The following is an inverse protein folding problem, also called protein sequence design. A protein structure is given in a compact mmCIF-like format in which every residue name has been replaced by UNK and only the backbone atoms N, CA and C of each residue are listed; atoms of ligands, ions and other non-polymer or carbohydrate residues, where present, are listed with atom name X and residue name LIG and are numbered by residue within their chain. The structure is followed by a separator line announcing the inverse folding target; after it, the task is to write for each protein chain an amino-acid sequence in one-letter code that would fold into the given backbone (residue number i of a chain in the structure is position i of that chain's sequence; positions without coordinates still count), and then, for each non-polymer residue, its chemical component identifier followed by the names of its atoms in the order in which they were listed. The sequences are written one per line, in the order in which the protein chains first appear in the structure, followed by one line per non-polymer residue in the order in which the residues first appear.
data_IF_697687195598
#
_entry.id   IF_697687195598
#
_cell.length_a   1.000
_cell.length_b   1.000
_cell.length_c   1.000
_cell.angle_alpha   90.00
_cell.angle_beta   90.00
_cell.angle_gamma   90.00
#
_symmetry.space_group_name_H-M   'P 1'
#
loop_
_entity.id
_entity.type
_entity.pdbx_description
1 polymer ?
#
# COMPACT_ATOMS: atom_id res chain seq x y z
N UNK A 1 -10.37 -10.74 13.35
CA UNK A 1 -10.53 -9.21 12.51
C UNK A 1 -11.11 -9.63 11.04
N UNK A 2 -12.17 -10.48 10.91
CA UNK A 2 -12.82 -10.20 9.97
C UNK A 2 -13.69 -9.60 9.69
N UNK A 3 -14.40 -9.11 11.01
CA UNK A 3 -15.81 -8.48 11.19
C UNK A 3 -15.84 -7.05 10.50
N UNK A 4 -14.47 -6.35 10.77
CA UNK A 4 -14.44 -5.33 10.36
C UNK A 4 -14.36 -4.97 9.15
N UNK A 5 -13.57 -5.89 8.13
CA UNK A 5 -13.13 -5.68 6.71
C UNK A 5 -14.67 -5.60 5.92
N UNK A 6 -15.78 -6.61 6.29
CA UNK A 6 -17.09 -6.94 5.87
C UNK A 6 -18.18 -5.85 6.07
N UNK A 7 -18.06 -4.99 7.53
CA UNK A 7 -18.82 -4.03 7.69
C UNK A 7 -19.00 -2.61 6.92
N UNK A 8 -17.65 -2.64 6.30
CA UNK A 8 -16.64 -1.72 5.47
C UNK A 8 -17.47 -2.38 3.65
N UNK A 9 -17.12 -3.24 3.39
CA UNK A 9 -17.58 -3.72 1.89
C UNK A 9 -19.42 -2.95 2.01
N UNK A 10 -20.42 -3.69 3.17
CA UNK A 10 -21.87 -3.53 2.98
C UNK A 10 -22.18 -1.73 2.90
N UNK A 11 -21.42 -1.26 3.70
CA UNK A 11 -21.56 0.45 4.15
C UNK A 11 -20.79 1.31 2.74
N UNK A 12 -19.77 0.90 2.29
CA UNK A 12 -19.15 1.29 1.26
C UNK A 12 -19.98 1.33 -0.03
N UNK A 13 -20.48 -0.20 -0.86
CA UNK A 13 -21.52 -0.27 -1.47
C UNK A 13 -23.24 0.05 -1.80
N UNK A 14 -23.62 0.41 0.06
CA UNK A 14 -25.05 1.80 0.29
C UNK A 14 -24.41 2.97 -0.51
N UNK A 15 -23.37 3.30 0.21
CA UNK A 15 -22.96 5.14 -0.17
C UNK A 15 -22.32 5.15 -1.63
N UNK A 16 -21.61 4.19 -2.48
CA UNK A 16 -21.19 4.51 -3.24
C UNK A 16 -21.50 3.27 -5.24
N UNK A 17 -22.12 2.35 -4.68
CA UNK A 17 -22.55 1.25 -5.45
C UNK A 17 -23.66 1.88 -6.29
N UNK A 18 -24.27 3.19 -6.02
CA UNK A 18 -25.69 3.44 -6.50
C UNK A 18 -26.88 2.54 -7.04
N UNK A 19 -27.20 1.71 -6.49
CA UNK A 19 -28.55 0.44 -6.49
C UNK A 19 -27.55 -0.55 -7.47
N UNK A 20 -26.59 -0.55 -8.55
CA UNK A 20 -26.22 -0.58 -9.63
C UNK A 20 -26.56 -2.33 -9.46
N UNK A 21 -26.19 -3.40 -10.87
CA UNK A 21 -26.25 -4.52 -10.64
C UNK A 21 -24.56 -5.12 -10.58
N UNK A 22 -24.78 -6.17 -9.59
CA UNK A 22 -23.29 -6.16 -8.48
C UNK A 22 -22.62 -7.12 -8.51
N UNK A 23 -21.29 -7.41 -9.07
CA UNK A 23 -20.92 -8.86 -8.86
C UNK A 23 -19.48 -8.41 -7.52
N UNK A 24 -19.72 -9.45 -6.55
CA UNK A 24 -18.91 -9.39 -5.56
C UNK A 24 -17.84 -10.99 -5.52
N UNK A 25 -16.42 -10.50 -5.72
CA UNK A 25 -15.19 -11.20 -5.40
C UNK A 25 -14.80 -11.58 -4.26
N UNK A 26 -14.89 -12.41 -3.68
CA UNK A 26 -14.60 -13.10 -2.20
C UNK A 26 -13.29 -13.85 -2.53
N UNK A 27 -12.93 -14.43 -1.39
CA UNK A 27 -11.55 -14.88 -0.98
C UNK A 27 -11.74 -16.65 -0.72
N UNK A 28 -12.76 -17.08 -0.19
CA UNK A 28 -13.62 -18.25 -0.07
C UNK A 28 -14.88 -17.92 0.04
N UNK A 29 -15.29 -19.31 0.29
CA UNK A 29 -17.05 -19.39 0.61
C UNK A 29 -17.48 -19.14 1.80
N UNK A 30 -17.11 -19.07 3.26
CA UNK A 30 -17.43 -18.31 4.18
C UNK A 30 -17.58 -16.95 4.41
N UNK A 31 -16.45 -16.58 3.98
CA UNK A 31 -16.22 -14.64 3.60
C UNK A 31 -17.47 -14.51 2.56
N UNK A 32 -17.74 -15.18 1.41
CA UNK A 32 -18.99 -14.98 0.50
C UNK A 32 -20.40 -15.09 1.24
N UNK A 33 -20.56 -16.29 1.76
CA UNK A 33 -21.52 -16.36 2.88
C UNK A 33 -22.12 -14.80 3.29
N UNK A 34 -21.17 -15.00 4.34
CA UNK A 34 -21.20 -13.60 5.36
C UNK A 34 -21.43 -12.52 4.91
N UNK A 35 -20.53 -11.82 3.71
CA UNK A 35 -21.02 -10.62 3.06
C UNK A 35 -22.62 -10.88 2.77
N UNK A 36 -22.95 -11.95 1.95
CA UNK A 36 -24.18 -12.19 1.43
C UNK A 36 -25.03 -11.67 2.53
N UNK A 37 -25.44 -12.51 3.80
CA UNK A 37 -26.03 -12.52 5.00
C UNK A 37 -25.82 -10.83 5.58
N UNK A 38 -24.84 -9.89 5.41
CA UNK A 38 -24.66 -8.92 5.87
C UNK A 38 -25.28 -7.68 4.72
N UNK A 39 -25.19 -7.88 3.18
CA UNK A 39 -26.26 -6.88 2.31
C UNK A 39 -27.75 -7.27 2.56
N UNK A 40 -28.04 -8.78 2.83
CA UNK A 40 -29.56 -9.33 3.18
C UNK A 40 -30.04 -8.64 3.98
N UNK A 41 -29.38 -8.38 5.36
CA UNK A 41 -29.65 -7.90 6.22
C UNK A 41 -29.99 -5.83 6.35
N UNK A 42 -28.65 -5.94 5.72
CA UNK A 42 -29.28 -4.27 4.86
C UNK A 42 -30.24 -4.42 3.33
N UNK A 43 -31.26 -5.09 3.95
CA UNK A 43 -32.07 -4.99 3.09
C UNK A 43 -31.85 -4.97 1.23
N UNK A 44 -30.49 -5.65 0.76
CA UNK A 44 -29.68 -5.69 -0.24
C UNK A 44 -30.06 -7.16 -0.47
N UNK A 45 -30.92 -7.53 -1.71
CA UNK A 45 -30.97 -8.86 -2.22
C UNK A 45 -29.75 -9.49 -2.77
N UNK A 46 -29.04 -10.35 -1.89
CA UNK A 46 -27.73 -10.71 -2.55
C UNK A 46 -27.82 -12.50 -2.39
N UNK A 47 -26.72 -13.16 -3.65
CA UNK A 47 -26.86 -15.15 -3.33
C UNK A 47 -25.29 -15.15 -3.71
N UNK A 48 -25.09 -15.69 -3.40
CA UNK A 48 -24.02 -16.60 -3.27
C UNK A 48 -24.10 -17.50 -4.41
N UNK A 49 -23.26 -17.82 -5.35
CA UNK A 49 -22.42 -18.34 -6.61
C UNK A 49 -21.13 -18.93 -6.00
N UNK A 50 -20.98 -20.49 -6.25
CA UNK A 50 -19.45 -21.11 -6.03
C UNK A 50 -19.56 -22.28 -6.91
N UNK A 51 -18.09 -22.27 -7.18
CA UNK A 51 -18.19 -23.82 -7.70
C UNK A 51 -19.04 -25.13 -7.74
N UNK A 52 -19.41 -25.24 -6.72
CA UNK A 52 -20.01 -26.41 -6.24
C UNK A 52 -21.82 -25.95 -6.48
N UNK A 53 -22.07 -24.73 -7.04
CA UNK A 53 -23.52 -24.83 -6.95
C UNK A 53 -23.66 -25.55 -8.40
N UNK A 54 -24.87 -26.20 -8.48
CA UNK A 54 -25.82 -26.78 -9.80
C UNK A 54 -26.11 -25.97 -10.54
N UNK A 55 -26.04 -26.45 -11.68
CA UNK A 55 -25.96 -25.74 -12.82
C UNK A 55 -27.32 -24.94 -13.26
N UNK A 56 -28.35 -25.65 -12.98
CA UNK A 56 -30.07 -25.04 -12.65
C UNK A 56 -29.95 -24.04 -11.62
N UNK A 57 -29.42 -24.14 -10.38
CA UNK A 57 -29.41 -23.45 -9.83
C UNK A 57 -28.81 -22.29 -10.04
N UNK A 58 -27.50 -22.20 -11.02
CA UNK A 58 -26.64 -21.12 -11.26
C UNK A 58 -27.71 -20.20 -11.87
N UNK A 59 -28.44 -21.10 -13.24
CA UNK A 59 -29.48 -20.17 -14.62
C UNK A 59 -30.51 -19.57 -13.45
N UNK A 60 -30.63 -20.41 -12.38
CA UNK A 60 -31.92 -19.40 -11.98
C UNK A 60 -31.33 -17.98 -11.09
N UNK A 61 -30.70 -17.84 -10.67
CA UNK A 61 -29.43 -16.68 -9.94
C UNK A 61 -29.38 -15.76 -11.12
N UNK A 62 -28.40 -15.97 -12.11
CA UNK A 62 -28.46 -15.46 -12.50
C UNK A 62 -29.81 -14.69 -13.64
N UNK A 63 -31.27 -15.75 -14.00
CA UNK A 63 -32.13 -15.08 -14.19
C UNK A 63 -32.88 -13.91 -13.46
N UNK A 64 -32.79 -14.37 -12.08
CA UNK A 64 -33.26 -13.36 -10.78
C UNK A 64 -32.10 -12.66 -10.93
N UNK A 65 -30.96 -11.92 -11.15
CA UNK A 65 -30.04 -10.99 -11.69
C UNK A 65 -30.35 -9.80 -12.49
N UNK A 66 -30.64 -10.91 -13.65
CA UNK A 66 -31.13 -9.73 -15.06
C UNK A 66 -32.30 -9.32 -15.05
N UNK A 67 -33.06 -9.89 -14.08
CA UNK A 67 -34.73 -9.11 -14.21
C UNK A 67 -34.36 -8.24 -12.76
N UNK A 68 -33.45 -8.02 -12.33
CA UNK A 68 -33.00 -6.74 -10.97
C UNK A 68 -33.81 -7.64 -9.55
N UNK A 69 -34.56 -9.16 -9.26
CA UNK A 69 -34.87 -9.38 -8.33
C UNK A 69 -33.42 -9.58 -7.50
N UNK A 70 -32.26 -10.28 -8.33
CA UNK A 70 -31.28 -10.13 -6.85
C UNK A 70 -30.09 -9.21 -7.48
N UNK A 71 -29.88 -8.42 -6.66
CA UNK A 71 -28.85 -7.15 -7.00
C UNK A 71 -27.42 -7.44 -7.06
N UNK A 72 -26.88 -8.54 -6.03
CA UNK A 72 -26.15 -8.47 -5.90
C UNK A 72 -25.40 -9.84 -5.91
N UNK A 73 -24.38 -10.78 -6.78
CA UNK A 73 -23.83 -12.57 -7.12
C UNK A 73 -23.02 -12.04 -6.37
N UNK A 74 -22.34 -12.73 -4.82
CA UNK A 74 -21.15 -12.91 -4.81
C UNK A 74 -20.65 -14.36 -5.03
N UNK A 75 -19.23 -14.36 -5.28
CA UNK A 75 -18.96 -15.28 -5.64
C UNK A 75 -17.29 -15.51 -5.31
N UNK A 76 -16.92 -17.25 -5.66
CA UNK A 76 -15.71 -17.26 -5.48
C UNK A 76 -15.47 -17.84 -6.64
N UNK A 77 -14.70 -17.44 -7.11
CA UNK A 77 -13.21 -18.02 -8.36
C UNK A 77 -14.30 -18.82 -9.64
N UNK A 78 -15.64 -18.22 -9.56
CA UNK A 78 -16.89 -18.65 -10.45
C UNK A 78 -16.58 -17.28 -11.44
N UNK A 79 -17.96 -17.34 -12.43
CA UNK A 79 -18.29 -15.74 -13.35
C UNK A 79 -16.90 -15.08 -13.95
N UNK A 80 -15.99 -15.62 -13.71
CA UNK A 80 -14.60 -15.53 -14.85
C UNK A 80 -14.99 -16.06 -16.07
N UNK A 81 -15.20 -16.99 -16.80
CA UNK A 81 -16.02 -17.16 -18.00
C UNK A 81 -17.65 -17.99 -17.88
N UNK A 82 -18.19 -17.42 -19.05
CA UNK A 82 -19.74 -17.93 -19.41
C UNK A 82 -20.54 -16.72 -18.58
N UNK A 83 -20.34 -15.81 -17.99
CA UNK A 83 -21.36 -15.09 -17.49
C UNK A 83 -21.10 -13.74 -18.27
N UNK A 84 -22.93 -13.27 -18.87
CA UNK A 84 -22.19 -12.10 -20.18
C UNK A 84 -24.10 -11.16 -19.62
N UNK A 85 -24.33 -11.12 -18.01
CA UNK A 85 -25.01 -10.35 -17.90
C UNK A 85 -24.98 -8.53 -17.59
N UNK A 86 -25.85 -7.82 -17.45
CA UNK A 86 -25.54 -6.26 -17.45
C UNK A 86 -25.14 -5.91 -15.89
N UNK A 87 -23.73 -5.97 -15.74
CA UNK A 87 -22.90 -5.50 -14.54
C UNK A 87 -22.30 -4.40 -14.30
N UNK A 88 -22.66 -3.30 -13.46
CA UNK A 88 -22.62 -1.62 -13.45
C UNK A 88 -21.51 -1.53 -12.43
N UNK A 89 -21.60 -2.40 -11.27
CA UNK A 89 -20.35 -2.23 -10.20
C UNK A 89 -19.84 -3.78 -9.82
N UNK A 90 -18.85 -3.51 -9.15
CA UNK A 90 -18.06 -4.87 -8.89
C UNK A 90 -16.97 -4.17 -7.16
N UNK A 91 -17.45 -5.66 -6.79
CA UNK A 91 -17.13 -4.98 -5.27
C UNK A 91 -16.02 -6.30 -5.53
N UNK A 92 -14.40 -5.75 -4.91
CA UNK A 92 -13.50 -6.65 -5.57
C UNK A 92 -12.89 -6.92 -3.84
N UNK A 93 -13.39 -7.90 -3.22
CA UNK A 93 -13.24 -7.91 -1.79
C UNK A 93 -12.01 -9.29 -1.91
N UNK A 94 -11.06 -9.31 -2.55
CA UNK A 94 -10.00 -10.47 -2.82
C UNK A 94 -8.58 -10.23 -3.59
N UNK A 95 -7.53 -10.40 -2.56
CA UNK A 95 -6.36 -9.56 -2.96
C UNK A 95 -6.39 -10.57 -3.92
N UNK A 96 -5.04 -10.33 -4.91
CA UNK A 96 -4.35 -10.69 -5.93
C UNK A 96 -3.20 -10.26 -6.23
N UNK A 97 -2.81 -10.78 -6.67
CA UNK A 97 -1.07 -10.36 -7.51
C UNK A 97 -1.45 -10.79 -9.00
N UNK A 98 -1.67 -11.54 -9.41
CA UNK A 98 -2.07 -11.58 -10.98
C UNK A 98 -3.05 -10.52 -11.59
N UNK A 99 -2.40 -10.16 -12.85
CA UNK A 99 -2.94 -8.57 -13.43
C UNK A 99 -4.12 -9.40 -14.54
N UNK A 100 -3.90 -10.95 -15.18
CA UNK A 100 -5.03 -11.43 -15.75
C UNK A 100 -6.33 -11.53 -15.31
N UNK A 101 -5.92 -11.96 -13.41
CA UNK A 101 -7.27 -12.65 -12.72
C UNK A 101 -7.83 -11.02 -12.86
N UNK A 102 -6.98 -9.80 -12.68
CA UNK A 102 -7.71 -8.67 -12.01
C UNK A 102 -8.29 -7.66 -13.05
N UNK A 103 -8.21 -7.94 -14.57
CA UNK A 103 -8.46 -7.44 -15.48
C UNK A 103 -9.25 -8.13 -15.63
N UNK A 104 -9.49 -9.36 -15.35
CA UNK A 104 -10.40 -10.74 -16.12
C UNK A 104 -12.20 -10.69 -15.22
N UNK A 105 -11.77 -9.90 -14.35
CA UNK A 105 -12.53 -9.76 -13.22
C UNK A 105 -13.34 -8.50 -13.30
N UNK A 106 -12.67 -7.32 -13.36
CA UNK A 106 -13.34 -5.93 -13.33
C UNK A 106 -13.71 -5.92 -14.81
N UNK A 107 -13.36 -6.54 -15.93
CA UNK A 107 -13.66 -6.40 -17.62
C UNK A 107 -15.43 -6.86 -17.75
N UNK A 108 -15.48 -7.52 -16.67
CA UNK A 108 -16.99 -8.07 -16.58
C UNK A 108 -18.49 -6.12 -16.44
N UNK A 109 -17.41 -5.53 -15.77
CA UNK A 109 -18.47 -4.65 -15.60
C UNK A 109 -17.76 -2.93 -16.60
N UNK A 110 -16.85 -3.59 -17.26
CA UNK A 110 -16.33 -2.19 -18.57
C UNK A 110 -16.77 -2.55 -19.39
N UNK A 111 -17.77 -3.49 -19.73
CA UNK A 111 -18.89 -4.19 -20.93
C UNK A 111 -20.09 -3.01 -20.97
N UNK A 112 -19.80 -2.13 -22.68
CA UNK A 112 -20.58 -1.38 -22.47
C UNK A 112 -22.31 -1.55 -22.85
N UNK A 113 -23.24 -1.17 -22.09
CA UNK A 113 -24.61 -1.21 -21.83
C UNK A 113 -25.54 -0.22 -22.49
N UNK A 114 -26.65 -0.43 -22.65
CA UNK A 114 -27.52 1.24 -23.06
C UNK A 114 -27.69 1.71 -21.70
N UNK A 115 -27.28 3.09 -22.02
CA UNK A 115 -27.49 4.09 -19.98
C UNK A 115 -26.75 3.90 -19.11
N UNK A 116 -25.45 2.80 -19.85
CA UNK A 116 -23.97 2.91 -18.66
C UNK A 116 -23.53 3.86 -19.38
N UNK A 117 -23.19 5.22 -18.35
CA UNK A 117 -21.84 6.31 -18.55
C UNK A 117 -20.96 5.37 -18.04
N UNK A 118 -20.77 4.69 -16.75
CA UNK A 118 -19.70 4.74 -16.00
C UNK A 118 -20.02 3.22 -15.44
N UNK A 119 -18.85 2.79 -14.89
CA UNK A 119 -18.58 1.31 -14.23
C UNK A 119 -18.38 1.83 -13.16
N UNK A 120 -18.62 0.99 -11.66
CA UNK A 120 -18.13 1.17 -10.56
C UNK A 120 -17.31 0.33 -9.90
N UNK A 121 -16.18 0.29 -9.39
CA UNK A 121 -15.28 -0.73 -8.65
C UNK A 121 -15.18 -0.06 -7.73
N UNK A 122 -15.63 -0.90 -6.45
CA UNK A 122 -15.08 -0.92 -5.16
C UNK A 122 -14.01 -1.98 -4.59
N UNK A 123 -12.86 -1.72 -4.37
CA UNK A 123 -11.98 -2.35 -4.40
C UNK A 123 -11.46 -2.52 -2.68
N UNK A 124 -11.91 -3.26 -2.05
CA UNK A 124 -11.39 -3.74 -0.95
C UNK A 124 -10.19 -4.10 -0.45
N UNK A 125 -9.47 -4.79 -1.25
CA UNK A 125 -8.12 -5.87 -1.34
C UNK A 125 -7.22 -5.06 -1.43
N UNK A 126 -7.23 -4.05 -1.91
CA UNK A 126 -5.58 -2.78 -2.44
C UNK A 126 -5.21 -3.52 -3.42
N UNK A 127 -6.21 -3.83 -4.32
CA UNK A 127 -5.35 -4.13 -5.58
C UNK A 127 -4.72 -3.23 -6.79
N UNK A 128 -5.85 -2.08 -6.91
CA UNK A 128 -5.24 -1.40 -7.59
C UNK A 128 -3.98 -0.56 -6.76
N UNK A 129 -3.90 -0.65 -5.79
CA UNK A 129 -2.55 0.29 -5.60
C UNK A 129 -1.30 -0.42 -5.69
N UNK A 130 -1.45 -2.19 -5.94
CA UNK A 130 -0.64 -2.75 -6.68
C UNK A 130 -0.10 -2.93 -7.92
N UNK A 131 -0.99 -3.14 -8.40
CA UNK A 131 -1.48 -3.83 -10.01
C UNK A 131 -1.43 -2.31 -11.20
N UNK A 132 -1.64 -0.74 -10.07
CA UNK A 132 -2.53 0.01 -11.06
C UNK A 132 -3.93 0.12 -11.54
N UNK A 133 -4.26 1.13 -12.32
CA UNK A 133 -5.57 0.98 -13.14
C UNK A 133 -5.86 -0.17 -14.18
N UNK A 134 -6.86 -0.65 -14.50
CA UNK A 134 -6.82 -1.60 -15.38
C UNK A 134 -6.72 -1.20 -16.90
N UNK A 135 -7.08 0.06 -17.29
CA UNK A 135 -6.65 0.64 -18.27
C UNK A 135 -5.41 1.07 -18.80
N UNK A 136 -4.09 0.96 -17.66
CA UNK A 136 -2.90 1.44 -17.62
C UNK A 136 -2.54 -0.26 -17.80
N UNK A 137 -2.86 -1.11 -17.70
CA UNK A 137 -2.02 -2.14 -18.19
C UNK A 137 -1.92 -2.80 -19.44
N UNK A 138 -1.24 -2.34 -20.31
CA UNK A 138 -1.18 -2.63 -21.68
C UNK A 138 0.31 -3.88 -21.81
N UNK A 139 0.16 -4.44 -22.70
CA UNK A 139 0.95 -5.87 -22.94
C UNK A 139 1.46 -5.39 -24.43
N UNK A 140 2.83 -5.14 -24.25
CA UNK A 140 3.03 -4.42 -25.72
C UNK A 140 3.37 -5.84 -26.80
N UNK A 141 3.45 -6.71 -26.42
CA UNK A 141 3.86 -7.99 -26.79
C UNK A 141 2.59 -9.32 -26.21
N UNK A 142 1.80 -10.00 -27.59
CA UNK A 142 0.95 -11.42 -26.84
C UNK A 142 2.35 -12.38 -26.27
N UNK A 143 2.12 -12.66 -25.21
CA UNK A 143 3.01 -13.61 -24.06
C UNK A 143 2.90 -15.06 -25.22
N UNK A 144 3.95 -15.10 -25.91
CA UNK A 144 3.96 -16.21 -26.77
C UNK A 144 3.67 -17.78 -26.16
N UNK A 145 2.87 -18.83 -25.77
CA UNK A 145 2.92 -19.74 -25.06
C UNK A 145 3.57 -19.81 -23.90
N UNK A 146 2.43 -19.22 -22.98
CA UNK A 146 3.05 -20.39 -21.34
C UNK A 146 1.69 -20.03 -20.40
N UNK A 147 1.07 -21.21 -19.44
CA UNK A 147 -0.44 -21.16 -19.55
C UNK A 147 -0.18 -20.33 -18.05
N UNK A 148 -0.17 -18.99 -17.94
CA UNK A 148 -0.14 -17.90 -17.32
C UNK A 148 0.02 -18.58 -15.87
N UNK A 149 1.45 -19.29 -15.82
CA UNK A 149 2.09 -19.47 -14.46
C UNK A 149 3.49 -20.21 -14.38
N UNK A 150 4.81 -18.98 -15.45
CA UNK A 150 6.15 -18.87 -14.90
C UNK A 150 6.39 -18.24 -16.08
N UNK A 151 7.25 -17.31 -15.66
CA UNK A 151 7.98 -16.49 -16.13
C UNK A 151 7.63 -15.07 -16.48
N UNK A 152 7.47 -14.39 -15.52
CA UNK A 152 7.06 -13.04 -15.62
C UNK A 152 7.99 -12.24 -14.48
N UNK A 153 9.13 -12.68 -14.25
CA UNK A 153 10.57 -12.41 -13.67
C UNK A 153 11.46 -11.38 -14.20
N UNK A 154 11.81 -11.49 -15.90
CA UNK A 154 12.07 -10.84 -16.31
C UNK A 154 12.59 -9.58 -17.04
N UNK A 155 11.05 -9.65 -17.35
CA UNK A 155 11.49 -8.31 -18.26
C UNK A 155 10.63 -7.05 -17.37
N UNK A 156 10.70 -6.65 -16.06
CA UNK A 156 10.53 -5.38 -15.69
C UNK A 156 11.64 -4.77 -14.45
N UNK A 157 12.98 -4.83 -15.72
CA UNK A 157 14.09 -4.31 -14.79
C UNK A 157 14.51 -2.61 -15.77
N UNK A 158 14.13 -2.65 -16.64
CA UNK A 158 14.01 -1.21 -17.09
C UNK A 158 13.15 -0.23 -18.37
N UNK A 159 11.88 -0.33 -17.54
CA UNK A 159 10.99 0.84 -17.75
C UNK A 159 10.57 1.40 -16.50
N UNK A 160 10.56 2.70 -16.51
CA UNK A 160 10.66 3.67 -15.01
C UNK A 160 9.16 3.43 -15.00
N UNK A 161 9.34 2.90 -13.66
CA UNK A 161 7.84 2.08 -12.74
C UNK A 161 6.83 3.49 -13.25
N UNK A 162 6.04 2.98 -13.96
CA UNK A 162 4.84 4.09 -13.95
C UNK A 162 4.84 4.81 -12.66
N UNK A 163 4.02 5.61 -12.04
CA UNK A 163 3.92 6.08 -10.37
C UNK A 163 2.18 5.17 -10.87
N UNK A 164 2.35 4.94 -9.33
CA UNK A 164 0.89 3.98 -9.28
C UNK A 164 -0.25 4.97 -8.61
N UNK A 165 -1.46 4.65 -8.82
CA UNK A 165 -2.28 5.42 -8.29
C UNK A 165 -2.59 5.78 -7.39
N UNK A 166 -3.05 6.48 -6.45
CA UNK A 166 -2.90 7.31 -4.86
C UNK A 166 -4.55 7.46 -4.59
N UNK A 167 -4.87 7.03 -2.93
CA UNK A 167 -5.98 6.70 -2.50
C UNK A 167 -6.47 8.79 -2.22
N UNK A 168 -7.67 8.93 -2.46
CA UNK A 168 -7.61 10.44 -1.76
C UNK A 168 -8.08 10.33 -0.72
N UNK A 169 -7.55 10.86 0.42
CA UNK A 169 -7.43 11.07 1.73
C UNK A 169 -9.28 11.43 2.24
N UNK A 170 -9.79 12.26 2.06
CA UNK A 170 -11.14 12.67 1.44
C UNK A 170 -12.01 11.74 1.67
N UNK A 171 -11.83 11.02 0.14
CA UNK A 171 -13.16 10.42 -0.07
C UNK A 171 -13.33 8.92 -0.56
N UNK A 172 -11.76 8.76 -0.49
CA UNK A 172 -11.56 7.31 -0.56
C UNK A 172 -11.53 6.83 -2.39
N UNK A 173 -11.45 7.96 -3.28
CA UNK A 173 -11.49 7.45 -4.36
C UNK A 173 -10.13 7.75 -4.99
N UNK A 174 -9.81 6.72 -5.56
CA UNK A 174 -8.39 6.40 -6.35
C UNK A 174 -7.95 7.47 -7.19
N UNK A 175 -6.48 8.27 -7.61
CA UNK A 175 -6.79 9.38 -7.98
C UNK A 175 -5.27 9.19 -9.07
N UNK A 176 -5.32 9.48 -10.54
CA UNK A 176 -4.14 8.46 -11.18
C UNK A 176 -2.99 9.48 -10.63
N UNK A 177 -1.76 8.77 -11.13
CA UNK A 177 -0.77 9.31 -10.92
C UNK A 177 -0.31 10.65 -11.06
N UNK A 178 0.43 11.47 -10.12
CA UNK A 178 0.41 12.86 -10.12
C UNK A 178 -1.05 13.94 -10.50
N UNK A 179 -2.02 13.61 -9.84
CA UNK A 179 -3.01 14.20 -9.94
C UNK A 179 -3.10 14.68 -8.60
N UNK A 180 -2.92 15.94 -7.93
CA UNK A 180 -2.87 16.37 -6.88
C UNK A 180 -4.02 16.64 -6.43
N UNK A 181 -5.23 17.45 -7.03
CA UNK A 181 -6.67 18.10 -6.52
C UNK A 181 -7.45 16.71 -6.76
N UNK A 182 -8.27 16.43 -6.02
CA UNK A 182 -9.25 14.58 -6.22
C UNK A 182 -9.95 15.18 -7.08
N UNK A 183 -10.23 14.72 -8.50
CA UNK A 183 -10.98 14.66 -9.52
C UNK A 183 -12.37 14.66 -9.00
N UNK A 184 -12.83 14.01 -8.06
CA UNK A 184 -14.24 13.04 -7.63
C UNK A 184 -14.62 14.53 -6.59
N UNK A 185 -13.89 14.77 -5.66
CA UNK A 185 -14.53 15.80 -4.48
C UNK A 185 -13.92 16.97 -4.47
N UNK A 186 -12.65 17.42 -5.29
CA UNK A 186 -12.49 18.32 -5.55
C UNK A 186 -11.39 18.61 -4.11
N UNK A 187 -10.93 17.19 -2.99
CA UNK A 187 -10.01 17.73 -2.28
C UNK A 187 -8.74 17.99 -2.50
N UNK A 188 -7.77 19.00 -1.69
CA UNK A 188 -6.53 19.46 -2.26
C UNK A 188 -6.20 19.09 -0.87
N UNK A 189 -4.34 17.73 -0.75
CA UNK A 189 -3.89 17.81 0.47
C UNK A 189 -3.12 18.93 0.51
N UNK A 190 -3.51 19.64 1.67
CA UNK A 190 -2.31 20.63 1.85
C UNK A 190 -0.90 19.76 2.07
N UNK A 191 0.19 20.61 1.10
CA UNK A 191 1.21 19.98 0.93
C UNK A 191 2.39 20.44 2.45
N UNK A 192 2.56 19.31 3.35
CA UNK A 192 3.28 19.83 4.55
C UNK A 192 3.71 20.42 5.62
N UNK A 193 1.74 19.94 6.59
CA UNK A 193 1.92 19.33 7.87
C UNK A 193 1.73 18.51 8.31
N UNK A 194 2.98 17.90 8.99
CA UNK A 194 3.00 16.89 10.37
C UNK A 194 2.26 17.01 11.12
N UNK A 195 0.86 17.15 11.25
CA UNK A 195 -0.16 17.55 12.42
C UNK A 195 0.42 16.35 13.53
N UNK A 196 0.98 16.52 14.58
CA UNK A 196 0.94 16.09 15.74
C UNK A 196 -0.11 16.34 16.34
N UNK A 197 -1.45 15.31 16.57
CA UNK A 197 -2.63 15.80 17.43
C UNK A 197 -2.37 15.85 19.09
N UNK A 198 -2.09 17.06 19.51
CA UNK A 198 -1.95 17.26 21.05
C UNK A 198 -3.53 17.71 21.03
N UNK A 199 -4.01 17.53 22.24
CA UNK A 199 -5.27 18.20 22.76
C UNK A 199 -5.17 19.63 23.11
N UNK A 200 -4.36 20.64 23.53
CA UNK A 200 -4.72 21.47 24.14
C UNK A 200 -3.89 23.44 24.03
N UNK A 201 -4.74 23.86 23.00
CA UNK A 201 -4.89 25.14 23.44
C UNK A 201 -3.53 26.02 22.24
N UNK A 202 -3.89 26.52 20.96
CA UNK A 202 -3.34 27.50 20.45
C UNK A 202 -2.04 27.55 19.87
N UNK A 203 -2.25 27.45 18.58
CA UNK A 203 -1.09 27.08 17.78
C UNK A 203 -0.49 28.13 16.76
N UNK A 204 0.73 28.88 17.19
CA UNK A 204 1.45 29.63 16.56
C UNK A 204 2.24 28.60 15.17
N UNK A 205 2.19 28.93 14.32
CA UNK A 205 2.95 28.72 13.07
C UNK A 205 4.85 28.41 13.76
N UNK A 206 5.11 27.80 13.70
CA UNK A 206 7.04 27.48 13.81
C UNK A 206 7.79 27.04 12.01
N UNK A 207 8.00 28.02 11.57
CA UNK A 207 8.67 27.88 10.45
C UNK A 207 10.18 26.54 11.08
N UNK A 208 10.69 25.38 10.13
CA UNK A 208 11.46 25.05 10.09
C UNK A 208 12.64 25.88 10.47
N UNK A 209 13.04 26.03 11.67
CA UNK A 209 14.01 26.23 12.04
C UNK A 209 15.16 25.01 12.28
N UNK A 210 16.26 25.05 11.45
CA UNK A 210 17.48 24.36 11.55
C UNK A 210 17.47 24.09 13.62
N UNK A 211 17.08 22.78 13.81
CA UNK A 211 17.30 22.80 15.48
C UNK A 211 18.66 23.22 15.86
N UNK A 212 18.76 24.38 16.93
CA UNK A 212 19.62 24.38 16.97
C UNK A 212 20.35 24.25 18.52
N UNK A 213 20.96 22.80 18.06
CA UNK A 213 21.58 22.39 19.51
C UNK A 213 22.31 23.29 20.27
N UNK A 214 21.59 22.84 21.60
CA UNK A 214 22.52 23.69 23.01
C UNK A 214 23.92 23.26 22.64
N UNK A 215 24.53 23.36 23.45
CA UNK A 215 26.60 22.71 24.10
C UNK A 215 25.76 21.59 25.17
N UNK A 216 25.04 21.78 26.21
CA UNK A 216 24.56 20.37 26.61
C UNK A 216 24.32 19.06 26.05
N UNK A 217 23.38 19.60 25.05
CA UNK A 217 22.78 18.52 24.37
C UNK A 217 24.17 17.98 23.15
N UNK A 218 25.45 18.72 22.60
CA UNK A 218 26.27 18.36 22.09
C UNK A 218 26.71 17.26 22.99
N UNK A 219 27.10 18.16 24.54
CA UNK A 219 27.98 17.18 25.39
C UNK A 219 27.37 16.15 25.58
N UNK A 220 26.12 15.69 25.89
CA UNK A 220 25.49 14.92 25.82
C UNK A 220 25.56 13.87 24.75
N UNK A 221 25.68 14.49 23.85
CA UNK A 221 26.16 13.39 22.23
C UNK A 221 27.36 13.04 22.47
N UNK A 222 28.51 13.53 22.91
CA UNK A 222 29.74 13.28 22.60
C UNK A 222 29.89 12.32 23.75
N UNK A 223 29.21 12.36 24.95
CA UNK A 223 29.62 11.26 26.08
C UNK A 223 28.86 10.20 25.87
N UNK A 224 27.85 9.99 24.50
CA UNK A 224 27.30 8.56 24.68
C UNK A 224 27.92 8.23 23.57
N UNK A 225 28.71 8.86 22.63
CA UNK A 225 29.47 8.24 21.67
C UNK A 225 30.98 7.66 22.41
N UNK A 226 31.28 8.44 23.49
CA UNK A 226 32.12 7.79 24.52
C UNK A 226 31.42 6.49 24.98
N UNK A 227 31.09 6.38 25.75
CA UNK A 227 29.99 5.66 26.14
C UNK A 227 30.21 4.05 25.56
N UNK A 228 29.58 4.08 23.85
CA UNK A 228 29.46 3.81 22.80
C UNK A 228 31.29 3.00 22.40
N UNK A 229 32.06 3.49 22.87
CA UNK A 229 33.56 3.88 22.42
C UNK A 229 33.79 2.31 23.54
N UNK A 230 33.41 2.83 24.66
CA UNK A 230 33.75 1.74 25.81
C UNK A 230 33.18 0.77 25.88
N UNK A 231 31.71 0.54 25.60
CA UNK A 231 30.92 -1.12 25.24
C UNK A 231 31.86 -1.90 24.28
N UNK A 232 31.87 -0.98 23.11
CA UNK A 232 33.03 -1.69 21.80
C UNK A 232 34.37 -2.10 22.21
N UNK A 233 34.84 -1.40 23.15
CA UNK A 233 36.36 -1.67 23.76
C UNK A 233 35.92 -3.36 24.53
N UNK A 234 35.05 -3.24 25.35
CA UNK A 234 35.04 -4.53 26.35
C UNK A 234 34.43 -5.28 25.59
N UNK A 235 33.47 -5.43 24.21
CA UNK A 235 33.51 -6.46 23.15
C UNK A 235 34.56 -6.88 22.03
N UNK A 236 35.35 -6.56 22.56
CA UNK A 236 36.95 -6.95 21.22
C UNK A 236 36.69 -5.98 20.10
N UNK A 237 35.95 -5.17 19.70
CA UNK A 237 36.12 -4.38 19.01
C UNK A 237 36.80 -3.06 19.01
N UNK A 238 37.61 -2.60 19.49
CA UNK A 238 37.81 -1.25 19.78
C UNK A 238 37.74 -0.26 18.67
N UNK A 239 37.29 0.98 18.90
CA UNK A 239 36.83 2.42 17.92
C UNK A 239 37.77 3.42 18.05
N UNK A 240 38.21 3.88 17.03
CA UNK A 240 39.46 5.14 17.42
C UNK A 240 38.69 6.21 17.53
N UNK A 241 39.70 7.10 18.33
CA UNK A 241 39.35 8.48 18.84
C UNK A 241 38.47 8.82 17.53
N UNK A 242 39.09 8.93 16.42
CA UNK A 242 38.64 9.56 15.20
C UNK A 242 37.50 9.26 14.97
N UNK A 243 36.89 7.88 14.91
CA UNK A 243 35.47 7.96 14.29
C UNK A 243 34.64 8.21 15.56
N UNK A 244 34.94 8.61 17.00
CA UNK A 244 34.09 9.24 17.48
C UNK A 244 34.13 10.98 17.04
N UNK A 245 35.16 11.37 16.81
CA UNK A 245 35.34 12.97 16.21
C UNK A 245 35.18 13.30 15.32
N UNK A 246 34.78 12.47 14.30
CA UNK A 246 34.31 12.76 12.83
C UNK A 246 32.58 12.25 12.47
N UNK A 247 32.51 11.31 13.73
CA UNK A 247 31.00 11.17 13.60
C UNK A 247 30.09 12.13 14.83
N UNK A 248 30.91 13.12 15.49
CA UNK A 248 30.37 14.15 16.02
C UNK A 248 30.15 15.65 14.83
N UNK A 249 31.42 15.32 14.32
CA UNK A 249 31.39 16.36 13.43
C UNK A 249 30.80 16.46 12.21
N UNK A 250 30.40 15.28 12.01
CA UNK A 250 28.79 14.95 10.74
C UNK A 250 27.93 15.02 11.30
N UNK A 251 27.69 15.01 12.64
CA UNK A 251 26.04 15.20 13.50
C UNK A 251 25.76 16.77 13.33
N UNK A 252 26.65 17.62 14.08
CA UNK A 252 26.87 19.31 14.77
C UNK A 252 27.20 19.86 13.23
N UNK A 253 28.14 19.41 12.75
CA UNK A 253 29.02 20.23 11.49
C UNK A 253 29.98 21.29 12.22
N UNK A 254 30.25 20.56 13.82
CA UNK A 254 31.19 21.47 14.27
C UNK A 254 32.18 20.70 14.94
N UNK A 255 33.43 20.90 15.59
CA UNK A 255 34.49 20.03 16.01
C UNK A 255 34.10 19.96 17.38
N UNK A 256 34.49 18.78 18.18
CA UNK A 256 34.11 18.27 19.57
C UNK A 256 35.76 18.92 20.26
N UNK A 257 35.88 20.10 20.31
CA UNK A 257 36.10 20.88 20.93
C UNK A 257 36.00 21.21 22.46
N UNK A 258 36.83 20.94 23.52
CA UNK A 258 36.32 21.51 24.98
C UNK A 258 34.90 20.66 25.36
N UNK A 259 34.86 19.51 25.10
CA UNK A 259 33.78 18.57 25.70
C UNK A 259 34.58 17.90 26.57
N UNK A 260 33.69 17.39 27.78
CA UNK A 260 34.09 16.01 28.84
C UNK A 260 34.50 15.09 28.55
N UNK A 261 35.33 13.87 28.63
CA UNK A 261 35.27 12.62 28.40
C UNK A 261 34.73 11.96 29.38
N UNK A 262 33.33 12.18 29.42
CA UNK A 262 32.51 11.61 30.80
C UNK A 262 31.42 10.61 29.56
N UNK A 263 31.38 9.32 30.06
CA UNK A 263 30.50 8.36 29.36
C UNK A 263 29.42 8.69 29.90
N UNK A 264 28.17 8.24 28.89
CA UNK A 264 26.73 8.22 29.35
C UNK A 264 26.39 7.37 28.46
N UNK A 265 25.10 6.48 28.81
CA UNK A 265 24.18 5.81 28.11
C UNK A 265 23.78 6.15 27.04
N UNK A 266 23.49 5.17 26.06
CA UNK A 266 23.17 5.77 24.52
C UNK A 266 20.90 5.84 25.00
N UNK A 267 20.90 6.71 24.75
CA UNK A 267 19.45 7.39 23.84
C UNK A 267 19.38 6.37 22.57
N UNK A 268 17.83 6.31 22.31
CA UNK A 268 17.09 5.85 21.06
C UNK A 268 17.99 6.78 19.84
N UNK A 269 18.09 7.98 19.99
CA UNK A 269 18.26 8.81 19.17
C UNK A 269 19.98 8.57 18.87
N UNK A 270 20.33 8.64 19.66
CA UNK A 270 21.82 7.88 19.41
C UNK A 270 22.12 6.86 18.80
N UNK A 271 22.02 5.82 19.42
CA UNK A 271 22.01 4.63 18.88
C UNK A 271 21.51 4.46 17.51
N UNK A 272 20.20 5.08 17.16
CA UNK A 272 19.71 4.89 15.75
C UNK A 272 20.54 6.07 14.29
N UNK A 273 21.38 6.40 14.99
CA UNK A 273 22.10 7.56 13.96
C UNK A 273 23.68 6.65 14.16
N UNK A 274 24.21 6.11 14.90
CA UNK A 274 25.10 5.43 14.87
C UNK A 274 24.72 4.05 13.70
N UNK A 275 23.92 3.12 14.01
CA UNK A 275 23.42 2.05 12.83
C UNK A 275 22.93 2.50 11.58
N UNK A 276 22.92 3.46 11.73
CA UNK A 276 22.68 4.43 10.14
C UNK A 276 23.82 4.92 9.17
N UNK A 277 24.75 4.59 10.35
CA UNK A 277 25.57 5.06 9.66
C UNK A 277 27.05 3.79 9.39
N UNK A 278 26.86 2.59 10.24
CA UNK A 278 27.19 0.99 10.15
C UNK A 278 26.43 0.93 8.80
N UNK A 279 25.10 1.14 8.36
CA UNK A 279 24.77 0.41 7.51
C UNK A 279 24.86 1.04 6.01
N UNK A 280 25.71 2.34 6.32
CA UNK A 280 26.09 2.58 4.96
C UNK A 280 27.83 2.86 4.88
N UNK A 281 27.93 2.21 5.85
CA UNK A 281 29.57 2.06 5.63
C UNK A 281 29.29 0.47 4.85
N UNK A 282 28.65 -0.21 5.42
CA UNK A 282 28.51 -1.70 5.11
C UNK A 282 28.02 -1.84 3.36
N UNK A 283 27.18 -1.15 3.36
CA UNK A 283 26.91 -0.90 2.14
C UNK A 283 27.86 -0.44 0.94
N UNK A 284 27.97 0.83 1.33
CA UNK A 284 30.05 1.40 0.55
C UNK A 284 30.70 0.14 0.33
N UNK A 285 30.97 -0.69 1.11
CA UNK A 285 31.94 -1.53 1.27
C UNK A 285 31.46 -2.17 0.24
N UNK A 286 30.11 -3.31 0.18
CA UNK A 286 29.74 -3.75 -0.82
C UNK A 286 29.76 -3.86 -2.62
N UNK A 287 29.56 -2.27 -2.75
CA UNK A 287 29.45 -1.90 -3.44
C UNK A 287 31.33 -1.79 -4.10
N UNK A 288 32.11 -1.13 -3.32
CA UNK A 288 33.60 -1.53 -3.61
C UNK A 288 33.93 -2.29 -4.07
N UNK A 289 33.58 -3.83 -3.36
CA UNK A 289 33.74 -5.20 -3.68
C UNK A 289 33.59 -5.67 -4.83
N UNK A 290 32.25 -5.14 -5.35
CA UNK A 290 31.62 -5.44 -7.06
C UNK A 290 32.42 -5.10 -7.65
N UNK A 291 33.01 -3.73 -7.88
CA UNK A 291 33.92 -2.67 -8.83
C UNK A 291 35.59 -3.40 -8.78
N UNK A 292 35.90 -4.17 -7.94
CA UNK A 292 37.43 -4.97 -8.49
C UNK A 292 36.75 -6.06 -9.34
N UNK A 293 37.60 -6.10 -11.06
CA UNK A 293 37.91 -7.09 -11.41
C UNK A 293 38.83 -8.20 -10.70
N UNK A 294 38.72 -8.88 -10.44
CA UNK A 294 39.73 -10.44 -10.85
C UNK A 294 41.02 -10.10 -11.15
N UNK A 295 41.81 -9.33 -10.36
CA UNK A 295 43.41 -9.84 -10.68
C UNK A 295 43.67 -11.27 -11.17
N UNK A 296 44.17 -11.62 -12.14
CA UNK A 296 45.13 -12.58 -12.13
C UNK A 296 45.92 -12.90 -11.05
#
# INVERSE_FOLDING_TARGET
CGADLVGDVVSSWLKLGENQPTICFCVNVSHANFITVEFNRAGVNAEVMTANTPHDERDLIIHRFEQGATKIIVNIGVLVAGFDSDVRCIIYARPTKSEIRWLQSIGRSLRPAPGKDRAIILDHSGTVHRLGYPDDIEYDELPSKNDGMKTTSSYREQEKREKLPKECSSCHYMKPAGVYVCPKCGFKPLVGEDIDVDTSRTIQKLSKKERVYTQAEKQSFYSQLKYYQNQRASQGKTISNGWVFYTFKEKFGVEPRGFHDTPQELTPEVNNFIRHKQIAWAKSRKKAEQVQPSRN
#
